data_IF_224725898974
#
_entry.id   IF_224725898974
#
_cell.length_a   1.000
_cell.length_b   1.000
_cell.length_c   1.000
_cell.angle_alpha   90.00
_cell.angle_beta   90.00
_cell.angle_gamma   90.00
#
_symmetry.space_group_name_H-M   'P 1'
#
loop_
_entity.id
_entity.type
_entity.pdbx_description
1 polymer ?
#
# COMPACT_ATOMS: atom_id res chain seq x y z
N UNK A 1 -34.20 34.68 -11.84
CA UNK A 1 -33.19 35.16 -11.48
C UNK A 1 -31.75 34.31 -11.83
N UNK A 2 -30.64 34.52 -12.44
CA UNK A 2 -29.70 33.48 -12.74
C UNK A 2 -28.29 34.31 -11.44
N UNK A 3 -27.86 33.93 -10.83
CA UNK A 3 -26.75 34.12 -10.24
C UNK A 3 -25.55 34.83 -10.64
N UNK A 4 -25.41 35.85 -10.49
CA UNK A 4 -24.09 36.93 -11.03
C UNK A 4 -23.09 36.86 -10.85
N UNK A 5 -22.19 37.01 -11.70
CA UNK A 5 -21.29 36.06 -12.83
C UNK A 5 -19.77 35.91 -11.53
N UNK A 6 -19.19 34.86 -11.50
CA UNK A 6 -17.66 34.34 -11.91
C UNK A 6 -16.99 35.09 -13.22
N UNK A 7 -16.12 35.78 -12.54
CA UNK A 7 -15.67 36.52 -13.55
C UNK A 7 -14.76 35.79 -15.09
N UNK A 8 -15.41 36.26 -16.19
CA UNK A 8 -15.15 35.50 -17.46
C UNK A 8 -13.72 35.12 -17.38
N UNK A 9 -13.16 33.75 -17.78
CA UNK A 9 -11.92 33.61 -17.99
C UNK A 9 -11.19 32.22 -18.81
N UNK A 10 -9.93 32.79 -19.28
CA UNK A 10 -9.47 31.80 -20.23
C UNK A 10 -8.15 31.14 -19.65
N UNK A 11 -8.44 29.35 -20.03
CA UNK A 11 -7.65 28.63 -19.72
C UNK A 11 -6.53 28.44 -20.85
N UNK A 12 -5.06 28.74 -20.76
CA UNK A 12 -4.34 27.95 -21.37
C UNK A 12 -3.46 26.93 -20.96
N UNK A 13 -3.56 25.92 -21.47
CA UNK A 13 -2.75 24.94 -21.25
C UNK A 13 -2.14 24.64 -23.06
N UNK A 14 -0.59 24.08 -22.45
CA UNK A 14 0.44 23.15 -23.21
C UNK A 14 0.85 22.06 -22.73
N UNK A 15 1.50 21.37 -23.61
CA UNK A 15 1.94 19.78 -23.01
C UNK A 15 3.63 19.96 -22.39
N UNK A 16 4.01 20.07 -21.61
CA UNK A 16 5.45 20.58 -20.86
C UNK A 16 4.80 21.76 -20.16
N UNK A 17 3.59 22.26 -19.60
CA UNK A 17 4.04 23.58 -19.21
C UNK A 17 2.56 23.10 -18.08
N UNK A 18 2.25 23.89 -16.60
CA UNK A 18 1.45 24.25 -16.13
C UNK A 18 0.30 25.26 -16.66
N UNK A 19 -1.05 25.04 -16.75
CA UNK A 19 -2.17 25.11 -17.43
C UNK A 19 -2.54 26.54 -16.59
N UNK A 20 -2.47 27.43 -16.83
CA UNK A 20 -2.80 28.74 -16.28
C UNK A 20 -4.44 29.24 -16.51
N UNK A 21 -5.11 29.80 -15.58
CA UNK A 21 -6.57 30.31 -15.83
C UNK A 21 -6.24 31.91 -15.55
N UNK A 22 -6.90 32.56 -16.76
CA UNK A 22 -6.61 33.98 -16.61
C UNK A 22 -7.45 34.84 -16.95
N UNK A 23 -7.90 36.07 -15.74
CA UNK A 23 -9.01 36.65 -16.14
C UNK A 23 -9.54 37.44 -17.38
N UNK A 24 -10.57 38.11 -18.39
CA UNK A 24 -10.75 38.13 -19.29
C UNK A 24 -10.03 39.79 -19.58
N UNK A 25 -10.17 40.37 -18.43
CA UNK A 25 -10.06 41.99 -18.19
C UNK A 25 -8.59 41.97 -18.43
N UNK A 26 -7.44 41.40 -17.59
CA UNK A 26 -6.79 41.11 -17.76
C UNK A 26 -5.96 40.87 -18.77
N UNK A 27 -6.53 39.90 -19.92
CA UNK A 27 -5.72 39.81 -21.55
C UNK A 27 -6.27 41.01 -22.06
N UNK A 28 -7.13 41.99 -21.81
CA UNK A 28 -6.94 43.40 -22.43
C UNK A 28 -5.98 44.29 -22.36
N UNK A 29 -5.27 44.21 -21.61
CA UNK A 29 -3.82 44.74 -20.84
C UNK A 29 -2.50 43.68 -21.53
N UNK A 30 -2.49 42.35 -20.69
CA UNK A 30 -1.86 41.72 -21.35
C UNK A 30 -1.64 40.73 -22.27
N UNK A 31 -1.07 41.67 -23.57
CA UNK A 31 -0.84 40.31 -25.06
C UNK A 31 -0.22 39.24 -25.22
N UNK A 32 0.66 38.88 -23.91
CA UNK A 32 1.17 37.89 -23.60
C UNK A 32 0.70 36.78 -22.07
N UNK A 33 0.51 35.72 -22.35
CA UNK A 33 0.55 34.89 -20.99
C UNK A 33 1.66 33.58 -21.37
N UNK A 34 2.54 33.74 -20.11
CA UNK A 34 3.52 32.77 -20.03
C UNK A 34 3.36 31.83 -19.53
N UNK A 35 3.25 30.51 -19.64
CA UNK A 35 3.00 29.37 -18.82
C UNK A 35 4.57 28.59 -18.53
N UNK A 36 4.49 28.42 -16.83
CA UNK A 36 5.39 28.32 -16.30
C UNK A 36 5.90 26.22 -16.76
N UNK A 37 6.97 25.97 -17.21
CA UNK A 37 7.21 24.94 -17.52
C UNK A 37 6.99 23.74 -16.30
N UNK A 38 6.70 22.56 -16.42
CA UNK A 38 6.25 21.38 -15.89
C UNK A 38 7.47 20.34 -16.45
N UNK A 39 8.32 19.85 -15.66
CA UNK A 39 9.31 18.74 -15.73
C UNK A 39 8.34 17.37 -15.51
N UNK A 40 7.99 16.04 -15.77
CA UNK A 40 7.63 15.22 -15.86
C UNK A 40 8.64 14.01 -15.48
N UNK A 41 8.99 13.72 -13.83
CA UNK A 41 10.14 12.90 -14.00
C UNK A 41 9.44 11.44 -14.80
N UNK A 42 10.18 10.54 -15.42
CA UNK A 42 10.05 9.73 -15.87
C UNK A 42 11.09 8.36 -15.32
N UNK A 43 9.71 7.96 -14.54
CA UNK A 43 10.57 6.71 -13.79
C UNK A 43 11.20 5.84 -14.34
N UNK A 44 12.42 5.57 -14.41
CA UNK A 44 13.71 4.53 -15.22
C UNK A 44 13.00 3.18 -14.77
N UNK A 45 12.71 2.04 -16.00
CA UNK A 45 12.44 0.54 -15.20
C UNK A 45 14.18 0.15 -15.89
N UNK A 46 14.07 -0.56 -14.99
CA UNK A 46 15.33 -1.73 -14.91
C UNK A 46 14.73 -2.87 -15.69
N UNK A 47 15.08 -3.10 -16.82
CA UNK A 47 14.56 -4.45 -17.62
C UNK A 47 15.14 -5.70 -17.01
N UNK A 48 14.48 -6.43 -15.55
CA UNK A 48 15.31 -7.70 -14.77
C UNK A 48 14.95 -8.98 -15.91
N UNK A 49 15.46 -9.93 -16.14
CA UNK A 49 15.43 -10.91 -16.90
C UNK A 49 14.50 -11.26 -15.79
N UNK A 50 12.50 -12.07 -15.69
CA UNK A 50 12.50 -13.00 -14.78
C UNK A 50 12.77 -14.36 -14.81
N UNK A 51 13.57 -14.75 -15.53
CA UNK A 51 14.43 -16.19 -15.99
C UNK A 51 14.62 -16.84 -14.49
N UNK A 52 14.17 -17.64 -14.52
CA UNK A 52 14.54 -19.70 -14.22
C UNK A 52 14.80 -19.77 -12.84
N UNK A 53 14.68 -18.73 -12.37
CA UNK A 53 14.81 -18.40 -10.44
C UNK A 53 13.74 -19.48 -10.21
N UNK A 54 13.94 -20.42 -8.61
CA UNK A 54 12.96 -21.61 -7.99
C UNK A 54 12.24 -20.50 -7.30
N UNK A 55 11.17 -20.51 -7.00
CA UNK A 55 10.05 -20.15 -5.54
C UNK A 55 10.96 -20.01 -4.35
N UNK A 56 11.05 -18.78 -3.97
CA UNK A 56 11.10 -18.56 -2.50
C UNK A 56 10.39 -17.44 -1.77
N UNK A 57 10.61 -18.28 -0.61
CA UNK A 57 9.65 -17.71 0.50
C UNK A 57 10.25 -15.86 1.15
N UNK A 58 9.75 -15.39 1.38
CA UNK A 58 10.27 -13.91 1.89
C UNK A 58 9.11 -13.55 3.43
N UNK A 59 9.80 -13.98 4.03
CA UNK A 59 8.89 -13.32 5.64
C UNK A 59 8.38 -14.47 6.42
N UNK A 60 7.52 -14.74 7.19
CA UNK A 60 7.16 -15.98 8.06
C UNK A 60 5.97 -16.72 7.54
N UNK A 61 6.38 -17.59 6.74
CA UNK A 61 5.18 -18.80 6.94
C UNK A 61 4.78 -19.66 7.71
N UNK A 62 5.87 -20.00 8.52
CA UNK A 62 5.43 -21.15 9.88
C UNK A 62 5.72 -21.06 10.74
N UNK A 63 5.70 -21.62 12.01
CA UNK A 63 6.21 -21.32 13.00
C UNK A 63 5.09 -21.61 14.55
N UNK A 64 5.40 -21.78 15.65
CA UNK A 64 4.86 -21.71 16.83
C UNK A 64 4.64 -20.29 17.01
N UNK A 65 3.38 -20.00 17.18
CA UNK A 65 2.87 -18.67 17.37
C UNK A 65 3.38 -17.91 18.74
N UNK A 66 3.15 -16.52 18.58
CA UNK A 66 3.74 -16.35 20.00
C UNK A 66 2.30 -15.58 20.14
N UNK A 67 1.48 -15.10 19.61
CA UNK A 67 0.26 -15.03 19.85
C UNK A 67 -0.64 -14.56 18.49
N UNK A 68 -1.91 -13.47 18.58
CA UNK A 68 -2.45 -12.59 17.57
C UNK A 68 -2.84 -11.57 17.67
N UNK A 69 -2.72 -10.49 16.74
CA UNK A 69 -3.47 -9.29 16.72
C UNK A 69 -4.53 -9.00 15.87
N UNK A 70 -4.73 -7.87 16.38
CA UNK A 70 -6.01 -7.15 15.49
C UNK A 70 -5.64 -5.94 14.78
N UNK A 71 -6.56 -5.38 13.98
CA UNK A 71 -6.23 -3.83 13.35
C UNK A 71 -6.69 -2.93 14.72
N UNK A 72 -6.08 -1.70 14.36
CA UNK A 72 -5.94 -0.98 15.87
C UNK A 72 -7.35 -0.36 16.05
N UNK A 73 -8.31 -0.33 15.46
CA UNK A 73 -9.44 0.26 15.45
C UNK A 73 -10.37 -0.43 14.39
N UNK A 74 -10.32 -1.46 13.92
CA UNK A 74 -11.26 -2.35 12.76
C UNK A 74 -11.68 -1.31 11.74
N UNK A 75 -11.66 -0.30 11.19
CA UNK A 75 -12.36 0.63 10.43
C UNK A 75 -11.80 1.17 9.13
N UNK A 76 -12.63 1.45 8.05
CA UNK A 76 -11.96 1.28 6.56
C UNK A 76 -10.84 2.45 6.77
N UNK A 77 -9.70 1.97 6.72
CA UNK A 77 -8.60 2.69 6.42
C UNK A 77 -7.65 2.46 7.46
N UNK A 78 -8.15 1.20 8.47
CA UNK A 78 -6.96 0.89 9.48
C UNK A 78 -6.22 -0.21 8.59
N UNK A 79 -4.66 -0.08 8.85
CA UNK A 79 -4.00 -1.28 8.09
C UNK A 79 -2.46 -1.97 9.55
N UNK A 80 -2.31 -3.02 8.76
CA UNK A 80 -1.27 -3.60 9.64
C UNK A 80 -0.24 -3.87 8.90
N UNK A 81 0.58 -4.29 9.27
CA UNK A 81 2.11 -4.93 8.77
C UNK A 81 3.47 -5.18 9.23
N UNK A 82 4.29 -5.68 8.23
CA UNK A 82 5.41 -6.41 8.94
C UNK A 82 6.36 -6.40 7.98
N UNK A 83 7.82 -5.58 8.31
CA UNK A 83 9.00 -5.69 7.25
C UNK A 83 9.58 -7.28 6.52
N UNK A 84 9.47 -7.14 5.43
CA UNK A 84 10.08 -8.60 4.74
C UNK A 84 11.38 -7.76 4.46
N UNK A 85 12.10 -9.15 4.87
CA UNK A 85 13.48 -8.87 4.69
C UNK A 85 13.57 -9.24 2.99
N UNK A 86 14.42 -8.23 2.33
CA UNK A 86 15.32 -8.42 0.59
C UNK A 86 16.35 -8.53 0.63
N UNK A 87 17.36 -9.61 -0.14
CA UNK A 87 18.41 -9.19 0.15
C UNK A 87 18.85 -9.24 -1.55
N UNK A 88 18.40 -9.67 -2.68
CA UNK A 88 18.83 -9.16 -3.65
C UNK A 88 17.15 -8.74 -4.88
N UNK A 89 17.43 -7.74 -5.52
CA UNK A 89 16.26 -7.91 -6.97
C UNK A 89 15.50 -9.19 -6.83
N UNK A 90 14.25 -8.99 -6.55
CA UNK A 90 12.89 -9.99 -5.97
C UNK A 90 11.58 -9.81 -6.71
N UNK A 91 11.61 -10.63 -7.98
CA UNK A 91 9.96 -10.39 -8.52
C UNK A 91 9.40 -11.52 -7.49
N UNK A 92 7.98 -10.61 -7.41
CA UNK A 92 6.59 -10.77 -6.79
C UNK A 92 6.04 -11.69 -7.54
N UNK A 93 5.88 -12.77 -7.09
CA UNK A 93 4.35 -13.35 -7.66
C UNK A 93 3.28 -13.86 -6.48
N UNK A 94 3.37 -13.71 -5.43
CA UNK A 94 2.15 -13.57 -4.51
C UNK A 94 2.32 -13.03 -3.17
N UNK A 95 1.41 -12.38 -2.35
CA UNK A 95 1.31 -12.04 -0.78
C UNK A 95 0.52 -12.71 -0.34
N UNK A 96 0.95 -13.78 1.22
CA UNK A 96 0.15 -14.42 2.04
C UNK A 96 -0.06 -14.12 3.51
N UNK A 97 -0.67 -13.70 3.77
CA UNK A 97 -1.19 -13.50 5.22
C UNK A 97 -1.90 -14.60 5.98
N UNK A 98 -1.85 -14.81 7.26
CA UNK A 98 -2.43 -15.92 8.60
C UNK A 98 -3.20 -15.12 9.16
N UNK A 99 -4.41 -15.93 8.90
CA UNK A 99 -5.74 -15.25 9.55
C UNK A 99 -5.98 -16.63 10.59
N UNK A 100 -5.60 -15.68 11.72
CA UNK A 100 -6.08 -16.88 13.22
C UNK A 100 -6.93 -17.13 14.00
N UNK A 101 -8.08 -15.62 13.67
CA UNK A 101 -9.52 -15.46 14.33
C UNK A 101 -10.01 -14.76 12.92
N UNK A 102 -11.83 -15.22 12.88
CA UNK A 102 -12.04 -14.33 11.91
C UNK A 102 -13.76 -14.62 12.98
N UNK A 103 -14.50 -12.94 12.62
CA UNK A 103 -15.47 -13.27 13.16
C UNK A 103 -16.55 -12.46 12.16
N UNK A 104 -15.98 -12.43 11.10
CA UNK A 104 -17.71 -11.93 10.35
C UNK A 104 -16.98 -13.19 8.94
N UNK A 105 -18.39 -12.63 8.08
CA UNK A 105 -18.86 -13.30 6.97
C UNK A 105 -17.58 -13.24 5.37
N UNK A 106 -17.66 -11.70 5.09
CA UNK A 106 -16.98 -11.17 4.57
C UNK A 106 -15.31 -10.31 4.37
N UNK A 107 -14.45 -10.21 3.56
CA UNK A 107 -13.30 -9.89 3.67
C UNK A 107 -13.25 -9.18 2.54
N UNK A 108 -12.90 -7.88 2.60
CA UNK A 108 -12.22 -6.73 1.26
C UNK A 108 -10.99 -6.23 2.24
N UNK A 109 -9.98 -6.42 1.65
CA UNK A 109 -8.79 -5.39 2.42
C UNK A 109 -7.97 -5.19 0.78
N UNK A 110 -7.11 -4.44 1.21
CA UNK A 110 -6.05 -3.90 -0.26
C UNK A 110 -4.35 -4.55 0.86
N UNK A 111 -4.21 -5.10 -0.69
CA UNK A 111 -2.76 -5.58 -0.06
C UNK A 111 -1.38 -3.94 -0.66
N UNK A 112 -1.09 -3.73 0.37
CA UNK A 112 -0.01 -2.62 0.33
C UNK A 112 1.31 -3.13 0.72
N UNK A 113 2.29 -2.43 -0.25
CA UNK A 113 4.14 -2.82 -0.13
C UNK A 113 4.59 -1.54 -0.07
N UNK A 114 4.84 -0.62 0.54
CA UNK A 114 5.90 0.45 1.51
C UNK A 114 7.26 -0.07 1.25
N UNK A 115 8.37 0.68 0.37
CA UNK A 115 9.53 1.21 0.65
C UNK A 115 10.02 0.81 2.43
N UNK A 116 11.00 0.05 2.82
CA UNK A 116 10.98 0.04 4.41
C UNK A 116 12.80 0.11 4.46
N UNK A 117 13.22 1.20 5.31
CA UNK A 117 14.18 1.32 5.26
C UNK A 117 15.08 1.54 6.69
N UNK A 118 15.12 0.62 7.77
CA UNK A 118 15.53 0.75 9.65
C UNK A 118 14.69 1.28 10.43
N UNK A 119 13.43 0.96 10.04
CA UNK A 119 12.22 1.47 10.50
C UNK A 119 11.65 2.77 10.11
N UNK A 120 12.05 3.26 9.07
CA UNK A 120 11.27 4.25 8.19
C UNK A 120 10.78 3.66 6.95
N UNK A 121 9.11 3.82 7.03
CA UNK A 121 8.28 3.26 6.24
C UNK A 121 8.33 4.42 4.89
N UNK A 122 8.86 4.29 3.73
CA UNK A 122 8.36 5.30 2.89
C UNK A 122 7.06 5.53 2.19
N UNK A 123 7.34 5.63 0.86
CA UNK A 123 6.12 5.66 -0.87
C UNK A 123 5.60 4.15 -0.63
N UNK A 124 4.54 4.10 -0.94
CA UNK A 124 3.83 2.33 -1.80
C UNK A 124 4.09 2.50 -2.78
N UNK A 125 4.58 1.03 -3.05
CA UNK A 125 5.18 0.55 -4.27
C UNK A 125 4.27 0.29 -5.35
N UNK A 126 2.85 0.05 -4.79
CA UNK A 126 2.11 -0.51 -5.28
C UNK A 126 1.33 0.67 -5.91
N UNK A 127 1.12 0.98 -7.06
CA UNK A 127 0.27 2.10 -7.69
C UNK A 127 -1.37 1.73 -8.05
N UNK A 128 -1.63 0.75 -8.12
CA UNK A 128 -3.05 -0.45 -8.27
C UNK A 128 -3.30 -1.01 -7.15
N UNK A 129 -4.69 -0.84 -7.21
CA UNK A 129 -5.56 -1.50 -5.82
C UNK A 129 -4.90 -3.20 -5.96
N UNK A 130 -4.34 -3.75 -5.28
CA UNK A 130 -4.21 -4.99 -5.28
C UNK A 130 -5.18 -5.21 -3.81
N UNK A 131 -6.85 -6.06 -4.57
CA UNK A 131 -7.64 -6.06 -3.12
C UNK A 131 -7.68 -8.32 -3.32
N UNK A 132 -7.68 -8.32 -1.75
CA UNK A 132 -7.61 -9.73 -0.90
C UNK A 132 -9.38 -9.41 -0.78
N UNK A 133 -10.33 -10.14 -1.95
CA UNK A 133 -11.80 -10.67 -1.61
C UNK A 133 -11.90 -11.57 -1.43
N UNK A 134 -13.13 -12.34 -0.19
CA UNK A 134 -13.50 -13.27 0.04
C UNK A 134 -14.34 -13.70 1.26
N UNK A 135 -14.39 -14.95 1.74
CA UNK A 135 -15.09 -15.29 3.07
C UNK A 135 -13.94 -15.38 3.91
N UNK A 136 -14.22 -14.94 5.10
CA UNK A 136 -13.65 -14.92 6.16
C UNK A 136 -13.42 -16.45 6.80
N UNK A 137 -12.01 -16.67 6.70
CA UNK A 137 -11.58 -18.27 7.20
C UNK A 137 -9.89 -18.18 8.01
N UNK A 138 -10.05 -18.99 9.14
CA UNK A 138 -8.93 -18.91 9.65
C UNK A 138 -7.68 -20.07 8.55
N UNK A 139 -6.82 -19.82 8.77
CA UNK A 139 -5.78 -20.19 7.46
C UNK A 139 -5.37 -18.73 7.06
N UNK A 140 -4.37 -19.36 5.83
CA UNK A 140 -3.69 -19.16 4.74
C UNK A 140 -4.80 -18.35 3.28
N UNK A 141 -4.76 -17.06 3.31
CA UNK A 141 -5.23 -16.44 2.50
C UNK A 141 -4.34 -15.49 1.79
N UNK A 142 -4.50 -15.79 0.32
CA UNK A 142 -3.35 -14.95 -0.66
C UNK A 142 -3.32 -14.44 -1.77
N UNK A 143 -3.01 -13.56 -2.57
CA UNK A 143 -3.26 -12.74 -3.28
C UNK A 143 -2.23 -12.85 -4.17
N UNK A 144 -2.82 -12.80 -6.23
CA UNK A 144 -1.63 -12.87 -7.03
C UNK A 144 -1.17 -11.69 -7.51
N UNK A 145 0.61 -11.80 -7.45
CA UNK A 145 0.69 -10.26 -7.46
C UNK A 145 1.49 -10.27 -9.12
N UNK A 146 1.38 -11.39 -9.56
CA UNK A 146 2.05 -11.42 -10.97
C UNK A 146 1.46 -9.90 -12.43
N UNK A 147 0.12 -9.89 -12.12
CA UNK A 147 -0.01 -9.06 -13.02
C UNK A 147 0.42 -7.36 -12.74
N UNK A 148 0.88 -7.35 -12.01
CA UNK A 148 1.51 -6.00 -10.97
C UNK A 148 2.75 -6.13 -11.59
N UNK A 149 4.09 -7.02 -12.10
CA UNK A 149 5.13 -6.87 -12.34
C UNK A 149 6.22 -6.49 -11.06
N UNK A 150 5.75 -6.55 -10.36
CA UNK A 150 6.35 -5.82 -8.88
C UNK A 150 8.00 -6.18 -8.80
N UNK A 151 8.76 -5.65 -8.66
CA UNK A 151 9.99 -6.09 -8.52
C UNK A 151 10.79 -5.25 -7.63
N UNK A 152 11.34 -5.91 -6.20
CA UNK A 152 11.90 -4.79 -4.78
C UNK A 152 13.13 -5.50 -5.05
N UNK A 153 13.83 -4.42 -4.53
CA UNK A 153 15.22 -4.72 -4.23
C UNK A 153 16.33 -4.49 -2.57
N UNK A 154 14.41 -3.66 -2.42
CA UNK A 154 15.32 -3.44 -0.68
C UNK A 154 14.46 -3.80 0.19
N UNK A 155 14.37 -4.14 1.53
CA UNK A 155 13.27 -4.28 3.02
C UNK A 155 12.45 -3.75 2.67
N UNK A 156 11.29 -4.43 2.59
CA UNK A 156 9.80 -3.69 2.43
C UNK A 156 9.08 -3.75 3.35
N UNK A 157 7.87 -3.00 3.65
CA UNK A 157 6.67 -3.37 4.31
C UNK A 157 5.12 -3.94 4.42
N UNK A 158 5.09 -5.07 4.22
CA UNK A 158 3.84 -5.75 3.73
C UNK A 158 2.54 -5.75 4.86
N UNK A 159 1.67 -5.08 4.08
CA UNK A 159 0.72 -5.00 4.86
C UNK A 159 -0.85 -5.26 4.09
N UNK A 160 -2.18 -5.04 5.11
CA UNK A 160 -3.04 -5.28 4.94
C UNK A 160 -4.00 -4.15 5.37
N UNK A 161 -4.45 -3.35 4.46
CA UNK A 161 -5.32 -2.40 4.91
C UNK A 161 -6.77 -2.51 4.72
N UNK A 162 -8.01 -2.43 5.51
CA UNK A 162 -9.20 -2.57 5.98
C UNK A 162 -10.10 -1.70 4.86
N UNK A 163 -10.55 -2.00 3.94
CA UNK A 163 -11.08 -1.16 2.84
C UNK A 163 -13.14 -1.31 2.83
N UNK A 164 -13.49 -2.10 4.11
CA UNK A 164 -14.79 -2.12 4.42
C UNK A 164 -15.10 -3.19 5.63
N UNK A 165 -15.54 -2.76 6.63
CA UNK A 165 -16.28 -2.99 7.30
C UNK A 165 -17.53 -3.52 6.84
N UNK A 166 -17.35 -4.85 7.70
CA UNK A 166 -19.37 -5.52 7.15
C UNK A 166 -20.37 -4.76 8.30
N UNK A 167 -20.74 -4.02 8.03
CA UNK A 167 -22.10 -3.03 8.78
C UNK A 167 -22.82 -3.44 10.10
N UNK A 168 -22.73 -4.97 9.97
CA UNK A 168 -23.13 -5.42 11.42
C UNK A 168 -21.99 -5.89 12.31
N UNK A 169 -22.84 -5.19 13.71
CA UNK A 169 -21.83 -5.01 14.71
C UNK A 169 -20.94 -6.13 15.30
N UNK A 170 -21.15 -7.02 14.91
CA UNK A 170 -20.43 -8.73 14.85
C UNK A 170 -19.20 -8.72 14.12
N UNK A 171 -19.24 -8.51 13.03
CA UNK A 171 -18.12 -8.55 12.16
C UNK A 171 -16.69 -8.49 12.49
N UNK A 172 -16.07 -7.45 13.10
CA UNK A 172 -15.43 -6.70 13.37
C UNK A 172 -13.99 -7.27 13.69
N UNK A 173 -13.65 -8.49 13.87
CA UNK A 173 -12.26 -8.99 14.40
C UNK A 173 -11.78 -10.42 13.80
N UNK A 174 -10.68 -9.55 12.54
CA UNK A 174 -10.15 -10.33 12.03
C UNK A 174 -8.84 -10.61 13.06
N UNK A 175 -8.54 -11.60 13.55
CA UNK A 175 -6.84 -11.95 14.13
C UNK A 175 -5.90 -12.70 13.20
N UNK A 176 -4.70 -11.53 12.93
CA UNK A 176 -3.69 -11.80 12.47
C UNK A 176 -3.09 -12.45 13.12
N UNK A 177 -2.02 -13.75 12.93
CA UNK A 177 -0.86 -14.18 13.79
C UNK A 177 0.24 -13.84 13.68
N UNK A 178 1.30 -13.64 15.25
CA UNK A 178 2.35 -13.46 14.73
C UNK A 178 3.59 -14.21 15.46
N UNK A 179 4.44 -13.96 15.30
CA UNK A 179 5.54 -14.61 16.52
C UNK A 179 6.75 -13.29 16.72
N UNK A 180 7.62 -14.22 17.65
CA UNK A 180 8.33 -13.27 18.69
C UNK A 180 9.60 -13.46 17.36
N UNK A 181 10.38 -12.45 17.21
CA UNK A 181 11.94 -12.43 16.64
C UNK A 181 12.91 -11.94 17.59
N UNK A 182 14.14 -12.32 17.45
CA UNK A 182 15.60 -11.48 17.73
C UNK A 182 15.67 -10.33 17.08
N UNK A 183 15.24 -10.19 16.21
CA UNK A 183 16.01 -9.35 15.29
C UNK A 183 15.15 -7.59 15.67
N UNK A 184 15.81 -6.89 15.81
CA UNK A 184 15.24 -5.44 16.78
C UNK A 184 14.88 -4.58 15.37
N UNK A 185 14.68 -5.22 13.93
CA UNK A 185 14.12 -4.14 13.25
C UNK A 185 12.75 -4.96 12.87
N UNK A 186 12.19 -5.77 12.67
CA UNK A 186 11.29 -6.65 12.37
C UNK A 186 10.09 -6.14 13.78
N UNK A 187 9.10 -5.38 13.84
CA UNK A 187 8.23 -4.97 14.58
C UNK A 187 6.97 -5.20 13.67
N UNK A 188 5.94 -5.10 14.72
CA UNK A 188 4.37 -5.51 13.80
C UNK A 188 4.10 -3.25 14.04
N UNK A 189 3.81 -2.98 12.47
CA UNK A 189 3.58 -1.74 12.24
C UNK A 189 1.99 -1.74 11.98
N UNK A 190 0.98 -0.34 12.68
CA UNK A 190 -0.37 -0.38 12.32
C UNK A 190 -0.63 1.25 12.30
N UNK A 191 -1.49 1.65 11.50
CA UNK A 191 -1.36 2.91 11.31
C UNK A 191 -3.33 2.53 11.73
N UNK A 192 -4.00 4.24 12.02
CA UNK A 192 -5.54 3.90 12.17
C UNK A 192 -5.79 4.97 10.85
N UNK A 193 -6.36 4.24 10.13
CA UNK A 193 -6.68 5.46 8.60
C UNK A 193 -8.64 6.37 8.92
N UNK A 194 -7.95 7.41 8.43
CA UNK A 194 -9.50 8.40 8.11
C UNK A 194 -10.15 7.99 6.86
N UNK A 195 -10.79 6.80 6.68
CA UNK A 195 -11.20 6.23 5.51
C UNK A 195 -10.19 5.72 4.74
N UNK A 196 -10.47 4.60 3.55
CA UNK A 196 -9.49 4.10 2.82
C UNK A 196 -8.85 4.52 1.88
N UNK A 197 -7.63 5.13 1.93
CA UNK A 197 -7.03 5.63 0.70
C UNK A 197 -5.71 4.74 0.39
N UNK A 198 -5.62 4.79 -1.03
CA UNK A 198 -4.12 4.17 -1.30
C UNK A 198 -3.01 5.19 -1.33
N UNK A 199 -2.68 5.30 -0.15
CA UNK A 199 -1.79 6.64 -0.18
C UNK A 199 -0.77 6.48 0.82
N UNK A 200 0.30 6.41 1.33
CA UNK A 200 1.18 6.41 2.77
C UNK A 200 1.04 7.03 3.53
N UNK A 201 1.29 6.60 5.16
CA UNK A 201 0.38 7.71 6.34
C UNK A 201 1.27 7.08 6.97
N UNK A 202 1.05 7.55 8.21
CA UNK A 202 1.96 7.59 9.82
C UNK A 202 1.75 6.49 10.36
N UNK A 203 3.03 5.50 10.49
CA UNK A 203 2.98 4.22 11.10
C UNK A 203 3.65 3.96 12.59
N UNK A 204 2.64 3.62 13.61
CA UNK A 204 2.83 3.38 14.36
C UNK A 204 3.77 2.12 14.44
N UNK A 205 4.59 1.75 15.14
CA UNK A 205 4.79 0.33 16.19
C UNK A 205 3.98 -0.10 17.15
N UNK A 206 2.95 -1.50 16.98
CA UNK A 206 2.07 -1.61 17.59
C UNK A 206 2.57 -3.18 18.47
N UNK A 207 3.41 -3.76 18.27
CA UNK A 207 4.59 -4.63 18.57
C UNK A 207 5.47 -5.25 18.00
N UNK A 208 6.57 -4.96 19.44
CA UNK A 208 8.25 -4.85 19.25
C UNK A 208 8.56 -6.24 19.25
N UNK A 209 10.01 -6.37 18.51
CA UNK A 209 10.81 -7.93 18.60
C UNK A 209 9.41 -9.23 18.31
N UNK A 210 8.79 -8.47 17.18
CA UNK A 210 7.77 -9.81 16.61
C UNK A 210 7.13 -9.17 14.92
N UNK A 211 7.06 -10.22 14.47
CA UNK A 211 6.56 -10.15 12.94
C UNK A 211 5.27 -11.24 12.57
N UNK A 212 4.66 -10.22 12.00
CA UNK A 212 3.67 -10.84 11.33
C UNK A 212 3.53 -12.41 10.39
N UNK A 213 2.84 -13.87 10.35
CA UNK A 213 3.07 -14.79 9.67
C UNK A 213 2.43 -14.26 8.09
N UNK A 214 2.81 -13.25 7.82
CA UNK A 214 2.39 -12.71 6.39
C UNK A 214 4.23 -12.86 5.50
N UNK A 215 3.67 -13.28 4.00
CA UNK A 215 4.78 -13.55 3.53
C UNK A 215 5.02 -13.15 1.50
N UNK A 216 5.85 -13.14 1.11
CA UNK A 216 6.14 -13.18 -0.30
C UNK A 216 6.36 -14.61 -0.60
N UNK A 217 5.73 -15.10 -1.90
CA UNK A 217 6.57 -16.21 -2.84
C UNK A 217 6.79 -15.20 -4.07
N UNK A 218 8.03 -15.48 -4.33
CA UNK A 218 8.58 -14.79 -5.65
C UNK A 218 10.41 -15.28 -5.72
N UNK A 219 10.82 -14.59 -7.04
CA UNK A 219 12.22 -14.71 -7.84
C UNK A 219 13.03 -14.32 -7.55
N UNK A 220 14.10 -14.62 -6.66
CA UNK A 220 15.33 -13.60 -6.71
C UNK A 220 15.78 -13.76 -8.20
N UNK A 221 16.34 -12.26 -8.58
CA UNK A 221 16.95 -11.74 -10.37
C UNK A 221 18.29 -12.25 -10.06
#
# INVERSE_FOLDING_TARGET
EIPEGEADSALFSAIGYISQKVAIEDLTEKKKVWLAPTSYEMQSFEVLDKGGGRDKTFGIKKGFPAGYTNLASNKPGDEIGTPIKISKPTYLKSAHFTIDRVSGDSMIYRVNIYEFNDGEIGKNLVSENVLLEGVQKQGVVSVNLTPFELVVSEDVLLTLENIQVDSEEHNSRIGFRYKSVFLRNRNIYGRIGDNSKNVAGEFSEIIQGSALNFYFVGNEL
#
